data_IF_786464748133
#
_entry.id   IF_786464748133
#
_cell.length_a   1.000
_cell.length_b   1.000
_cell.length_c   1.000
_cell.angle_alpha   90.00
_cell.angle_beta   90.00
_cell.angle_gamma   90.00
#
_symmetry.space_group_name_H-M   'P 1'
#
loop_
_entity.id
_entity.type
_entity.pdbx_description
1 polymer ?
#
# COMPACT_ATOMS: atom_id res chain seq x y z
N UNK A 1 -11.45 -40.33 31.82
CA UNK A 1 -11.88 -39.67 30.77
C UNK A 1 -11.04 -38.70 29.62
N UNK A 2 -11.13 -38.84 28.73
CA UNK A 2 -9.82 -38.33 28.08
C UNK A 2 -10.86 -36.65 27.18
N UNK A 3 -10.03 -35.58 27.95
CA UNK A 3 -10.36 -34.28 27.31
C UNK A 3 -8.81 -34.17 26.33
N UNK A 4 -9.16 -33.50 25.09
CA UNK A 4 -8.24 -33.44 24.05
C UNK A 4 -8.20 -31.79 24.15
N UNK A 5 -7.29 -31.41 24.54
CA UNK A 5 -6.48 -29.87 23.99
C UNK A 5 -5.49 -30.31 22.97
N UNK A 6 -5.31 -29.46 22.13
CA UNK A 6 -4.57 -29.05 20.76
C UNK A 6 -4.19 -27.90 21.15
N UNK A 7 -3.33 -28.04 21.64
CA UNK A 7 -2.28 -26.48 21.68
C UNK A 7 -1.66 -26.14 20.62
N UNK A 8 -2.28 -24.88 19.68
CA UNK A 8 -1.23 -24.68 18.50
C UNK A 8 0.11 -23.56 18.85
N UNK A 9 0.65 -24.34 18.18
CA UNK A 9 1.99 -23.49 18.50
C UNK A 9 2.36 -22.26 18.10
N UNK A 10 3.01 -21.27 19.29
CA UNK A 10 3.15 -19.94 18.97
C UNK A 10 4.84 -20.11 18.48
N UNK A 11 5.13 -19.35 17.39
CA UNK A 11 6.43 -18.81 16.91
C UNK A 11 6.10 -17.93 16.22
N UNK A 12 7.07 -16.60 17.03
CA UNK A 12 8.19 -15.90 16.54
C UNK A 12 8.80 -15.65 15.28
N UNK A 13 8.49 -14.32 15.15
CA UNK A 13 9.27 -13.74 13.85
C UNK A 13 9.91 -12.44 14.52
N UNK A 14 11.35 -13.24 14.93
CA UNK A 14 12.05 -12.14 15.11
C UNK A 14 12.49 -11.70 13.94
N UNK A 15 13.45 -10.28 14.21
CA UNK A 15 13.60 -9.67 13.10
C UNK A 15 14.65 -9.84 11.99
N UNK A 16 14.75 -9.33 10.64
CA UNK A 16 16.45 -9.44 10.31
C UNK A 16 16.76 -8.37 9.45
N UNK A 17 16.75 -7.15 9.16
CA UNK A 17 17.09 -6.23 8.07
C UNK A 17 18.66 -6.43 7.90
N UNK A 18 18.50 -6.24 6.74
CA UNK A 18 20.00 -6.72 5.87
C UNK A 18 19.82 -5.52 4.29
N UNK A 19 19.88 -4.67 4.89
CA UNK A 19 21.35 -3.91 4.09
C UNK A 19 21.07 -4.02 2.37
N UNK A 20 21.07 -2.64 2.24
CA UNK A 20 21.07 -2.17 0.48
C UNK A 20 22.15 -2.22 -0.35
N UNK A 21 23.12 -2.29 -1.09
CA UNK A 21 24.42 -2.11 -1.69
C UNK A 21 24.43 -1.19 -2.70
N UNK A 22 24.88 0.48 -2.76
CA UNK A 22 24.84 1.24 -3.10
C UNK A 22 25.37 1.53 -4.32
N UNK A 23 24.67 2.37 -5.30
CA UNK A 23 25.34 2.67 -6.67
C UNK A 23 24.76 2.63 -7.71
N UNK A 24 24.17 3.58 -8.95
CA UNK A 24 24.92 5.10 -9.46
C UNK A 24 24.32 5.16 -10.22
N UNK A 25 23.42 6.59 -10.44
CA UNK A 25 22.78 6.70 -11.30
C UNK A 25 23.19 8.26 -11.80
N UNK A 26 23.72 8.28 -12.76
CA UNK A 26 24.57 9.05 -13.83
C UNK A 26 23.58 10.21 -14.00
N UNK A 27 24.29 11.58 -13.62
CA UNK A 27 24.17 12.84 -14.35
C UNK A 27 23.13 12.82 -16.02
N UNK A 28 22.21 13.11 -15.91
CA UNK A 28 22.11 14.55 -17.20
C UNK A 28 21.36 15.29 -17.09
N UNK A 29 22.23 16.85 -17.56
CA UNK A 29 21.48 17.83 -17.33
C UNK A 29 21.34 18.39 -18.44
N UNK A 30 20.34 18.92 -19.03
CA UNK A 30 19.75 19.73 -20.42
C UNK A 30 18.56 20.20 -19.96
N UNK A 31 19.27 21.82 -20.12
CA UNK A 31 18.64 22.74 -19.64
C UNK A 31 17.64 23.14 -20.84
N UNK A 32 16.56 23.89 -21.26
CA UNK A 32 16.05 24.95 -22.30
C UNK A 32 15.05 25.95 -20.94
N UNK A 33 15.45 26.87 -21.02
CA UNK A 33 14.37 28.28 -20.65
C UNK A 33 13.56 28.78 -21.14
N UNK A 34 12.07 29.00 -20.74
CA UNK A 34 11.27 29.90 -21.02
C UNK A 34 11.11 30.40 -19.90
N UNK A 35 10.67 31.79 -19.60
CA UNK A 35 11.02 32.71 -18.14
C UNK A 35 9.43 32.99 -18.36
N UNK A 36 8.57 32.93 -17.52
CA UNK A 36 7.80 33.59 -17.34
C UNK A 36 6.94 33.89 -15.38
N UNK A 37 7.54 34.93 -14.94
CA UNK A 37 7.67 35.43 -13.79
C UNK A 37 6.59 35.18 -13.00
N UNK A 38 6.45 34.93 -11.39
CA UNK A 38 5.25 35.17 -10.33
C UNK A 38 5.51 36.77 -9.62
N UNK A 39 4.32 37.38 -10.33
CA UNK A 39 4.05 38.72 -9.49
C UNK A 39 4.76 38.55 -7.99
N UNK A 40 5.54 39.22 -7.25
CA UNK A 40 6.15 39.75 -6.11
C UNK A 40 5.05 40.45 -5.94
N UNK A 41 4.46 39.90 -3.81
CA UNK A 41 3.37 41.41 -3.42
C UNK A 41 4.52 42.00 -2.80
N UNK A 42 4.66 43.42 -2.83
CA UNK A 42 5.53 44.24 -2.52
C UNK A 42 4.84 44.43 -0.74
N UNK A 43 5.27 44.01 0.00
CA UNK A 43 5.17 44.44 1.81
C UNK A 43 5.61 45.47 2.16
N UNK A 44 4.80 46.91 1.82
CA UNK A 44 5.29 48.02 2.17
C UNK A 44 5.89 47.77 4.00
N UNK A 45 7.26 47.64 4.34
CA UNK A 45 7.94 48.20 5.51
C UNK A 45 7.52 49.63 6.04
N UNK A 46 5.75 49.71 7.29
CA UNK A 46 5.81 50.93 7.74
C UNK A 46 7.22 50.38 8.99
N UNK A 47 7.87 51.47 9.52
CA UNK A 47 9.09 51.74 10.81
C UNK A 47 8.04 51.91 11.79
N UNK A 48 8.02 50.60 13.01
CA UNK A 48 7.71 51.40 14.29
C UNK A 48 9.20 50.50 15.26
N UNK A 49 9.90 50.91 15.85
CA UNK A 49 10.79 50.79 16.39
C UNK A 49 10.00 50.86 18.03
N UNK A 50 9.96 49.70 18.27
CA UNK A 50 9.77 49.12 19.70
C UNK A 50 11.31 48.08 20.62
N UNK A 51 12.06 49.17 21.02
CA UNK A 51 13.36 48.22 21.38
C UNK A 51 12.53 47.54 22.55
N UNK A 52 12.67 45.96 23.11
CA UNK A 52 13.63 45.85 24.28
C UNK A 52 13.84 43.95 24.33
N UNK A 53 14.83 43.11 24.93
CA UNK A 53 14.93 41.97 24.92
C UNK A 53 14.20 41.38 25.40
N UNK A 54 14.25 39.77 25.12
CA UNK A 54 14.18 38.79 26.20
C UNK A 54 14.78 37.69 25.20
N UNK A 55 15.48 37.10 25.54
CA UNK A 55 16.24 35.73 25.06
C UNK A 55 14.82 34.62 26.03
N UNK A 56 14.30 33.89 25.15
CA UNK A 56 13.97 32.54 25.46
C UNK A 56 13.37 31.94 24.64
N UNK A 57 14.55 30.71 23.91
CA UNK A 57 13.95 29.35 23.35
C UNK A 57 12.97 28.91 24.08
N UNK A 58 12.09 27.99 23.27
CA UNK A 58 11.01 27.35 23.48
C UNK A 58 10.50 26.87 22.11
N UNK A 59 10.64 25.72 21.86
CA UNK A 59 9.89 24.99 20.47
C UNK A 59 8.08 24.58 21.58
N UNK A 60 7.66 25.59 20.02
CA UNK A 60 5.89 25.12 20.58
C UNK A 60 5.43 25.50 19.13
N UNK A 61 6.02 25.90 18.23
CA UNK A 61 5.02 26.63 17.12
C UNK A 61 4.20 25.90 16.20
N UNK A 62 4.76 23.93 16.36
CA UNK A 62 4.64 23.33 15.12
C UNK A 62 3.23 22.34 16.06
N UNK A 63 2.55 22.34 17.11
CA UNK A 63 1.34 21.93 17.64
C UNK A 63 0.28 22.81 17.10
N UNK A 64 0.69 23.76 17.51
CA UNK A 64 -0.45 25.19 17.30
C UNK A 64 -0.75 25.27 16.06
N UNK A 65 0.31 25.18 14.91
CA UNK A 65 -0.10 25.14 13.59
C UNK A 65 -0.80 23.85 13.00
N UNK A 66 -0.25 22.75 13.87
CA UNK A 66 -1.03 21.68 13.56
C UNK A 66 -2.90 21.38 13.89
N UNK A 67 -2.95 22.04 15.06
CA UNK A 67 -4.18 22.74 15.54
C UNK A 67 -5.14 24.02 14.63
N UNK A 68 -4.20 24.66 13.82
CA UNK A 68 -4.77 25.93 13.49
C UNK A 68 -5.41 25.21 12.07
N UNK A 69 -4.71 24.37 11.78
CA UNK A 69 -5.31 23.72 10.52
C UNK A 69 -6.20 22.33 10.02
N UNK A 70 -6.23 22.13 11.16
CA UNK A 70 -7.50 21.04 11.76
C UNK A 70 -8.88 22.03 12.00
N UNK A 71 -8.42 23.25 12.69
CA UNK A 71 -9.78 23.92 13.54
C UNK A 71 -10.00 25.02 12.09
N UNK A 72 -9.48 25.05 11.11
CA UNK A 72 -9.85 26.08 9.80
C UNK A 72 -10.99 25.37 8.72
N UNK A 73 -10.14 23.81 8.97
CA UNK A 73 -11.15 22.96 8.06
C UNK A 73 -12.36 22.32 8.94
N UNK A 74 -12.82 22.45 10.28
CA UNK A 74 -14.03 21.87 11.10
C UNK A 74 -15.47 22.88 10.16
N UNK A 75 -15.63 21.66 9.63
CA UNK A 75 -17.61 22.45 9.13
C UNK A 75 -17.30 22.20 7.95
N UNK A 76 -16.15 22.16 6.91
CA UNK A 76 -15.95 22.10 5.85
C UNK A 76 -16.34 20.01 5.26
N UNK A 77 -17.21 20.24 4.33
CA UNK A 77 -17.93 18.82 4.06
C UNK A 77 -16.94 18.05 3.28
N UNK A 78 -16.01 18.59 2.97
CA UNK A 78 -14.94 17.86 1.99
C UNK A 78 -13.50 17.31 2.91
N UNK A 79 -13.31 18.29 3.99
CA UNK A 79 -12.28 18.22 5.34
C UNK A 79 -13.51 16.47 5.72
N UNK A 80 -14.45 16.56 6.27
CA UNK A 80 -14.91 15.51 6.87
C UNK A 80 -14.64 14.67 5.81
N UNK A 81 -14.78 14.54 4.83
CA UNK A 81 -14.89 14.02 3.64
C UNK A 81 -13.75 12.92 4.18
N UNK A 82 -12.52 13.76 3.92
CA UNK A 82 -11.40 13.49 3.61
C UNK A 82 -10.68 12.46 4.76
N UNK A 83 -11.05 13.11 6.19
CA UNK A 83 -10.84 12.48 7.28
C UNK A 83 -11.63 11.05 7.67
N UNK A 84 -13.08 11.33 7.38
CA UNK A 84 -13.20 9.85 6.96
C UNK A 84 -12.85 8.60 6.20
N UNK A 85 -12.46 9.07 4.82
CA UNK A 85 -11.20 8.56 4.26
C UNK A 85 -10.67 7.86 4.56
N UNK A 86 -9.84 8.85 5.69
CA UNK A 86 -8.69 8.17 6.40
C UNK A 86 -8.93 7.24 7.28
N UNK A 87 -10.11 7.19 8.00
CA UNK A 87 -10.81 6.70 8.66
C UNK A 87 -11.09 5.33 8.29
N UNK A 88 -11.68 4.92 7.22
CA UNK A 88 -11.86 4.21 6.52
C UNK A 88 -10.58 3.18 6.03
N UNK A 89 -9.78 3.45 5.83
CA UNK A 89 -8.18 3.16 5.46
C UNK A 89 -7.67 2.76 6.55
N UNK A 90 -7.82 3.11 7.80
CA UNK A 90 -7.00 2.45 9.20
C UNK A 90 -8.30 1.21 9.68
N UNK A 91 -9.28 1.50 9.35
CA UNK A 91 -9.87 0.80 9.64
C UNK A 91 -9.66 -0.60 9.22
N UNK A 92 -9.90 -0.50 7.75
CA UNK A 92 -9.93 -1.89 6.58
C UNK A 92 -8.10 -2.72 7.12
N UNK A 93 -7.33 -1.65 6.58
CA UNK A 93 -5.52 -2.09 6.97
C UNK A 93 -5.72 -2.74 8.64
N UNK A 94 -6.18 -2.36 9.63
CA UNK A 94 -6.24 -2.70 10.48
C UNK A 94 -6.99 -3.85 11.28
N UNK A 95 -7.52 -4.75 9.68
CA UNK A 95 -8.23 -5.76 9.76
C UNK A 95 -9.64 -5.63 10.58
N UNK A 96 -10.56 -4.59 10.45
CA UNK A 96 -11.62 -4.52 10.67
C UNK A 96 -12.76 -5.50 9.87
N UNK A 97 -13.46 -6.14 10.66
CA UNK A 97 -14.51 -6.49 9.23
C UNK A 97 -15.56 -5.35 9.44
N UNK A 98 -16.92 -5.53 8.52
CA UNK A 98 -17.77 -4.70 8.13
C UNK A 98 -18.60 -4.74 9.50
N UNK A 99 -18.75 -5.91 10.30
CA UNK A 99 -19.36 -5.57 11.22
C UNK A 99 -18.99 -4.95 12.66
N UNK A 100 -17.27 -5.14 12.63
CA UNK A 100 -17.10 -4.50 14.00
C UNK A 100 -16.89 -2.45 13.00
N UNK A 101 -16.89 -2.29 12.12
CA UNK A 101 -17.37 -0.89 11.48
C UNK A 101 -18.94 -0.65 12.16
N UNK A 102 -19.56 -1.49 11.48
CA UNK A 102 -21.23 -1.16 12.13
C UNK A 102 -21.17 -0.72 13.32
N UNK A 103 -20.26 -1.73 14.08
CA UNK A 103 -20.77 -1.62 16.09
C UNK A 103 -19.69 0.27 16.31
N UNK A 104 -18.79 -0.41 15.50
CA UNK A 104 -17.93 1.48 15.63
C UNK A 104 -18.63 2.87 15.64
N UNK A 105 -19.31 2.44 14.46
CA UNK A 105 -20.38 3.31 14.31
C UNK A 105 -21.74 3.45 14.68
N UNK A 106 -21.88 2.62 15.69
CA UNK A 106 -23.19 2.65 16.51
C UNK A 106 -24.47 2.17 15.86
N UNK A 107 -24.08 1.47 14.99
CA UNK A 107 -25.47 1.18 13.69
C UNK A 107 -25.95 0.18 14.06
N UNK A 108 -27.64 0.01 14.77
CA UNK A 108 -28.14 -1.37 15.20
C UNK A 108 -27.77 -2.23 14.34
N UNK A 109 -27.71 -3.45 14.58
CA UNK A 109 -27.78 -4.84 14.32
C UNK A 109 -28.78 -5.06 13.29
N UNK A 110 -30.49 -4.58 13.54
CA UNK A 110 -31.39 -5.11 13.12
C UNK A 110 -32.59 -3.71 12.86
N UNK A 111 -33.27 -3.68 11.80
CA UNK A 111 -34.32 -3.07 11.48
C UNK A 111 -34.45 -1.45 11.71
N UNK A 112 -33.18 -0.54 12.15
CA UNK A 112 -33.52 0.96 12.47
C UNK A 112 -32.02 1.81 12.21
N UNK A 113 -31.23 0.78 11.62
CA UNK A 113 -29.76 1.22 11.31
C UNK A 113 -30.13 2.26 9.53
N UNK A 114 -31.08 2.37 8.79
CA UNK A 114 -31.52 3.04 7.97
C UNK A 114 -31.54 4.52 8.06
N UNK A 115 -32.34 4.71 9.08
CA UNK A 115 -32.37 5.83 9.78
C UNK A 115 -31.30 7.02 10.66
N UNK A 116 -30.45 5.99 10.86
CA UNK A 116 -29.15 6.50 11.44
C UNK A 116 -28.44 7.41 11.10
N UNK A 117 -27.96 8.76 11.45
CA UNK A 117 -27.12 9.77 10.56
C UNK A 117 -25.84 8.85 10.61
N UNK A 118 -25.33 7.92 10.74
CA UNK A 118 -23.57 7.73 10.30
C UNK A 118 -24.05 6.03 9.15
N UNK A 119 -25.63 6.04 8.92
CA UNK A 119 -25.59 4.88 7.83
C UNK A 119 -25.13 5.22 6.53
N UNK A 120 -25.20 6.67 6.02
CA UNK A 120 -24.16 6.58 4.64
C UNK A 120 -23.39 6.71 4.77
N UNK A 121 -22.40 7.11 5.81
CA UNK A 121 -21.24 6.84 6.50
C UNK A 121 -20.70 4.99 5.89
N UNK A 122 -21.58 4.59 6.41
CA UNK A 122 -21.26 2.73 7.05
C UNK A 122 -21.47 2.40 5.43
N UNK A 123 -21.93 2.80 4.47
CA UNK A 123 -22.33 2.06 3.37
C UNK A 123 -21.36 2.72 2.38
N UNK A 124 -20.48 3.92 2.67
CA UNK A 124 -19.30 4.66 2.06
C UNK A 124 -18.15 3.31 2.35
N UNK A 125 -18.29 3.02 3.20
CA UNK A 125 -17.21 2.30 4.04
C UNK A 125 -17.73 0.98 3.13
N UNK A 126 -18.71 0.26 3.22
CA UNK A 126 -18.85 -1.19 2.51
C UNK A 126 -18.58 -1.02 1.12
N UNK A 127 -18.46 -0.09 0.42
CA UNK A 127 -18.26 0.49 -1.03
C UNK A 127 -17.15 0.26 -1.00
N UNK A 128 -16.20 1.22 -0.34
CA UNK A 128 -14.70 1.11 -0.47
C UNK A 128 -14.04 -0.37 0.27
N UNK A 129 -14.18 -1.27 1.33
CA UNK A 129 -14.07 -2.24 1.18
C UNK A 129 -13.94 -3.52 -0.13
N UNK A 130 -15.28 -3.08 -1.13
CA UNK A 130 -15.51 -3.94 -2.44
C UNK A 130 -14.45 -3.37 -3.17
N UNK A 131 -14.28 -1.76 -3.04
CA UNK A 131 -13.08 -1.22 -4.18
C UNK A 131 -11.28 -1.84 -3.68
N UNK A 132 -11.36 -1.86 -2.34
CA UNK A 132 -9.99 -2.68 -2.10
C UNK A 132 -9.91 -3.60 -2.36
N UNK A 133 -10.96 -4.38 -2.56
CA UNK A 133 -10.65 -5.84 -2.77
C UNK A 133 -10.24 -6.26 -4.01
N UNK A 134 -11.20 -5.30 -4.76
CA UNK A 134 -11.16 -5.42 -6.68
C UNK A 134 -9.44 -5.11 -6.67
N UNK A 135 -9.21 -3.95 -6.05
CA UNK A 135 -7.71 -3.14 -6.41
C UNK A 135 -6.91 -4.62 -6.21
N UNK A 136 -6.78 -5.24 -5.18
CA UNK A 136 -6.10 -6.43 -4.24
C UNK A 136 -6.27 -7.55 -5.56
N UNK A 137 -7.56 -7.88 -6.42
CA UNK A 137 -7.53 -9.02 -7.22
C UNK A 137 -6.91 -8.20 -8.62
N UNK A 138 -6.99 -7.17 -8.76
CA UNK A 138 -6.97 -6.80 -9.99
C UNK A 138 -5.00 -6.58 -10.45
N UNK A 139 -4.51 -6.28 -8.62
CA UNK A 139 -3.35 -6.23 -8.71
C UNK A 139 -2.46 -7.69 -8.79
N UNK A 140 -3.09 -8.61 -8.28
CA UNK A 140 -2.85 -10.05 -8.44
C UNK A 140 -2.67 -10.63 -10.24
N UNK A 141 -4.00 -10.10 -10.45
CA UNK A 141 -4.02 -10.61 -12.08
C UNK A 141 -2.73 -10.08 -12.60
N UNK A 142 -2.61 -8.66 -12.84
CA UNK A 142 -1.46 -7.89 -13.17
C UNK A 142 -0.11 -8.72 -12.61
N UNK A 143 -0.15 -9.22 -11.49
CA UNK A 143 1.42 -9.78 -11.43
C UNK A 143 1.52 -10.99 -11.64
N UNK A 144 0.60 -11.65 -12.10
CA UNK A 144 0.19 -13.09 -12.96
C UNK A 144 0.29 -12.87 -14.14
N UNK A 145 0.14 -12.05 -14.85
CA UNK A 145 0.71 -11.80 -16.31
C UNK A 145 2.06 -11.41 -16.53
N UNK A 146 2.62 -10.39 -15.76
CA UNK A 146 3.93 -10.07 -15.51
C UNK A 146 4.99 -11.22 -15.45
N UNK A 147 4.00 -12.23 -14.49
CA UNK A 147 5.22 -13.65 -14.30
C UNK A 147 5.23 -14.13 -15.87
N UNK A 148 3.59 -14.63 -16.02
CA UNK A 148 3.93 -15.32 -17.00
C UNK A 148 4.42 -14.94 -18.58
N UNK A 149 4.35 -13.75 -18.54
CA UNK A 149 5.52 -12.65 -19.78
C UNK A 149 7.15 -13.09 -19.16
N UNK A 150 7.49 -13.02 -18.11
CA UNK A 150 8.77 -13.84 -17.95
C UNK A 150 9.18 -14.79 -17.82
N UNK A 151 8.30 -16.12 -17.69
CA UNK A 151 8.67 -17.35 -18.44
C UNK A 151 8.61 -17.36 -19.70
N UNK A 152 7.63 -16.90 -20.82
CA UNK A 152 7.76 -16.86 -21.97
C UNK A 152 8.79 -16.57 -22.53
N UNK A 153 9.46 -15.24 -21.61
CA UNK A 153 10.50 -14.52 -22.29
C UNK A 153 11.64 -15.40 -21.87
N UNK A 154 11.76 -16.28 -20.96
CA UNK A 154 13.04 -17.19 -20.71
C UNK A 154 12.99 -18.02 -21.62
N UNK A 155 11.83 -18.73 -21.61
CA UNK A 155 11.69 -19.93 -22.99
C UNK A 155 12.09 -19.46 -24.22
N UNK A 156 12.04 -18.33 -24.98
CA UNK A 156 12.01 -17.99 -26.40
C UNK A 156 13.97 -17.45 -25.98
N UNK A 157 14.36 -17.16 -25.03
CA UNK A 157 15.55 -16.62 -24.68
C UNK A 157 16.58 -18.08 -24.79
N UNK A 158 15.91 -19.38 -24.48
CA UNK A 158 16.37 -20.81 -24.29
C UNK A 158 17.16 -20.86 -22.85
N UNK A 159 16.47 -20.20 -22.31
CA UNK A 159 16.96 -20.26 -20.39
C UNK A 159 16.89 -21.70 -20.53
N UNK A 160 17.91 -22.63 -19.80
CA UNK A 160 17.45 -23.94 -19.47
C UNK A 160 16.73 -24.29 -18.35
N UNK A 161 16.06 -25.57 -18.23
CA UNK A 161 15.35 -25.80 -16.90
C UNK A 161 16.15 -25.73 -15.40
N UNK A 162 17.29 -25.67 -15.89
CA UNK A 162 18.66 -26.06 -14.19
C UNK A 162 18.34 -24.42 -14.31
N UNK A 163 18.80 -23.84 -14.71
CA UNK A 163 19.02 -22.01 -14.68
C UNK A 163 17.41 -21.08 -14.14
N UNK A 164 16.47 -21.81 -14.87
CA UNK A 164 14.91 -21.83 -13.98
C UNK A 164 14.90 -21.94 -12.75
N UNK A 165 15.01 -23.46 -12.38
CA UNK A 165 15.36 -23.87 -11.29
C UNK A 165 16.31 -23.58 -10.43
N UNK A 166 18.00 -22.70 -11.01
CA UNK A 166 18.24 -21.83 -10.00
C UNK A 166 17.32 -20.47 -9.33
N UNK A 167 17.41 -20.03 -10.32
CA UNK A 167 16.12 -18.86 -10.18
C UNK A 167 15.27 -18.94 -9.23
N UNK A 168 14.32 -19.60 -9.22
CA UNK A 168 13.58 -20.21 -8.13
C UNK A 168 13.87 -20.68 -6.99
N UNK A 169 14.94 -21.00 -6.78
CA UNK A 169 16.08 -21.65 -5.24
C UNK A 169 15.42 -22.96 -5.16
N UNK A 170 15.35 -23.55 -6.45
CA UNK A 170 14.93 -25.26 -6.69
C UNK A 170 15.94 -26.32 -6.47
N UNK A 171 15.69 -27.44 -5.90
CA UNK A 171 16.95 -28.28 -5.97
C UNK A 171 17.27 -28.72 -7.82
N UNK A 172 17.94 -28.56 -8.05
CA UNK A 172 18.82 -28.90 -9.46
C UNK A 172 17.81 -30.14 -10.41
N UNK A 173 17.37 -31.39 -9.46
CA UNK A 173 16.32 -32.45 -10.13
C UNK A 173 15.53 -32.57 -8.81
N UNK A 174 14.35 -33.29 -9.68
CA UNK A 174 13.51 -33.84 -8.61
C UNK A 174 12.35 -32.92 -8.27
N UNK A 175 11.22 -33.13 -7.35
CA UNK A 175 10.06 -32.46 -7.04
C UNK A 175 10.65 -32.13 -5.84
N UNK A 176 10.02 -30.58 -5.37
CA UNK A 176 10.19 -29.85 -3.96
C UNK A 176 8.47 -29.56 -3.73
N UNK A 177 7.50 -30.40 -3.54
CA UNK A 177 6.38 -29.71 -2.88
C UNK A 177 6.21 -29.37 -2.10
N UNK A 178 7.29 -29.24 -0.72
CA UNK A 178 7.60 -28.69 -0.02
C UNK A 178 8.08 -27.04 0.25
N UNK A 179 8.88 -27.20 -0.97
CA UNK A 179 8.99 -25.53 -1.21
C UNK A 179 8.08 -24.36 -2.01
N UNK A 180 8.48 -23.17 -0.97
CA UNK A 180 7.52 -21.86 -1.21
C UNK A 180 7.47 -21.51 -3.05
N UNK A 181 8.77 -21.92 -3.57
CA UNK A 181 8.66 -21.64 -5.04
C UNK A 181 8.49 -23.08 -6.23
N UNK A 182 7.52 -24.14 -5.71
CA UNK A 182 7.95 -25.60 -6.53
C UNK A 182 6.30 -25.26 -7.57
N UNK A 183 5.44 -24.40 -6.79
CA UNK A 183 4.21 -23.98 -7.84
C UNK A 183 4.71 -22.97 -9.10
N UNK A 184 5.51 -22.32 -8.82
CA UNK A 184 5.88 -21.05 -9.95
C UNK A 184 6.50 -21.55 -10.24
N UNK A 185 7.73 -22.60 -10.33
CA UNK A 185 8.17 -23.56 -11.65
C UNK A 185 7.17 -24.40 -12.22
N UNK A 186 6.43 -25.50 -11.51
CA UNK A 186 5.04 -26.22 -11.98
C UNK A 186 4.56 -24.91 -13.07
N UNK A 187 4.25 -23.82 -12.91
CA UNK A 187 3.14 -22.57 -13.46
C UNK A 187 4.14 -22.24 -15.00
N UNK A 188 5.64 -22.04 -14.42
CA UNK A 188 6.92 -22.00 -15.76
C UNK A 188 6.48 -23.31 -16.97
N UNK A 189 6.64 -24.33 -16.48
CA UNK A 189 6.17 -25.79 -17.12
C UNK A 189 5.19 -26.04 -17.68
N UNK A 190 4.21 -25.45 -17.70
CA UNK A 190 2.64 -25.13 -17.82
C UNK A 190 3.04 -23.96 -19.54
N UNK A 191 3.41 -23.01 -19.18
CA UNK A 191 3.62 -21.50 -20.26
C UNK A 191 4.64 -22.15 -21.31
N UNK A 192 5.66 -23.05 -20.92
CA UNK A 192 6.58 -23.83 -21.78
C UNK A 192 5.83 -24.46 -22.72
N UNK A 193 4.88 -25.67 -22.02
CA UNK A 193 4.35 -26.83 -23.04
C UNK A 193 3.10 -26.31 -24.05
N UNK A 194 2.46 -24.98 -23.14
CA UNK A 194 1.63 -23.96 -24.07
C UNK A 194 2.22 -23.50 -25.40
N UNK A 195 3.80 -22.49 -25.47
CA UNK A 195 4.57 -22.16 -25.93
C UNK A 195 4.78 -22.97 -27.06
N UNK A 196 5.59 -24.11 -26.95
CA UNK A 196 6.29 -25.09 -27.68
C UNK A 196 5.39 -25.59 -28.43
N UNK A 197 3.88 -25.62 -28.54
CA UNK A 197 2.51 -26.00 -29.36
C UNK A 197 2.51 -25.20 -30.12
N UNK A 198 2.62 -23.70 -29.70
CA UNK A 198 2.65 -22.60 -30.86
C UNK A 198 3.55 -22.27 -31.94
N UNK A 199 4.67 -22.53 -31.43
CA UNK A 199 5.87 -22.14 -32.47
C UNK A 199 6.71 -23.28 -33.23
N UNK A 200 6.35 -24.57 -33.15
CA UNK A 200 5.91 -25.70 -33.89
C UNK A 200 4.96 -26.07 -34.57
N UNK A 201 4.24 -24.90 -35.17
CA UNK A 201 3.04 -25.30 -36.26
C UNK A 201 3.46 -23.81 -37.90
#
# INVERSE_FOLDING_TARGET
MRVCYSLLPTALLLACSSALPPNRSQTLKTATSDVVSPVEPRIQHENTDVNNKEDTAGEDDEEERINAATMLGKGNAEWDDALMRLAYSHWFEGGKTIDDVRLIMSLPAKGEAVGHENWGKYLKYVEFVKEKKQEAANAAIVAALKRRRAYRDWYIEGTTEAEVRKIFELPAIGTAQNHPNWEKFEEYLEVVKEYSKIVFK
#
